data_IF_347286823349
#
_entry.id   IF_347286823349
#
_cell.length_a   1.000
_cell.length_b   1.000
_cell.length_c   1.000
_cell.angle_alpha   90.00
_cell.angle_beta   90.00
_cell.angle_gamma   90.00
#
_symmetry.space_group_name_H-M   'P 1'
#
loop_
_entity.id
_entity.type
_entity.pdbx_description
1 polymer ?
#
# COMPACT_ATOMS: atom_id res chain seq x y z
N UNK A 1 5.72 -18.56 -10.21
CA UNK A 1 7.12 -19.41 -9.34
C UNK A 1 6.29 -20.58 -8.61
N UNK A 2 5.60 -21.41 -9.15
CA UNK A 2 4.99 -22.42 -8.71
C UNK A 2 6.06 -23.28 -8.57
N UNK A 3 7.26 -23.59 -9.05
CA UNK A 3 8.23 -24.78 -10.05
C UNK A 3 9.46 -23.70 -9.58
N UNK A 4 9.70 -22.94 -8.32
CA UNK A 4 11.12 -22.88 -8.28
C UNK A 4 11.74 -23.72 -7.91
N UNK A 5 13.30 -24.34 -8.53
CA UNK A 5 14.29 -25.32 -8.50
C UNK A 5 14.62 -25.92 -7.04
N UNK A 6 14.51 -26.72 -6.25
CA UNK A 6 14.88 -27.49 -5.06
C UNK A 6 15.75 -27.05 -4.30
N UNK A 7 17.03 -26.15 -4.79
CA UNK A 7 17.89 -25.20 -4.95
C UNK A 7 17.37 -23.79 -4.19
N UNK A 8 16.20 -23.42 -4.30
CA UNK A 8 15.85 -21.97 -4.34
C UNK A 8 15.35 -22.51 -2.28
N UNK A 9 15.71 -21.05 -1.73
CA UNK A 9 15.69 -21.32 -0.09
C UNK A 9 14.43 -21.50 -0.09
N UNK A 10 14.45 -22.85 0.55
CA UNK A 10 13.33 -23.82 0.85
C UNK A 10 12.65 -22.38 2.22
N UNK A 11 11.31 -22.62 1.91
CA UNK A 11 9.99 -21.65 3.28
C UNK A 11 9.71 -20.19 2.46
N UNK A 12 8.18 -20.12 2.78
CA UNK A 12 7.47 -19.24 2.31
C UNK A 12 8.12 -18.20 2.64
N UNK A 13 8.61 -17.71 3.58
CA UNK A 13 9.36 -16.38 4.43
C UNK A 13 10.14 -16.03 3.02
N UNK A 14 11.54 -17.07 2.95
CA UNK A 14 12.22 -15.96 1.65
C UNK A 14 11.78 -16.40 0.49
N UNK A 15 10.92 -16.95 -0.29
CA UNK A 15 10.14 -16.37 -1.14
C UNK A 15 9.26 -15.06 -1.50
N UNK A 16 8.57 -15.39 -0.64
CA UNK A 16 7.56 -13.93 -0.01
C UNK A 16 8.80 -12.77 -0.48
N UNK A 17 9.88 -12.76 0.26
CA UNK A 17 11.21 -12.03 0.10
C UNK A 17 11.97 -11.72 -1.81
N UNK A 18 11.90 -12.78 -2.27
CA UNK A 18 11.96 -12.91 -3.47
C UNK A 18 10.89 -11.93 -4.34
N UNK A 19 9.62 -12.45 -3.79
CA UNK A 19 8.58 -11.44 -4.78
C UNK A 19 8.85 -10.31 -4.37
N UNK A 20 8.69 -10.02 -3.29
CA UNK A 20 9.13 -8.80 -2.87
C UNK A 20 10.26 -7.62 -3.46
N UNK A 21 11.39 -7.98 -3.31
CA UNK A 21 12.10 -7.54 -3.90
C UNK A 21 12.38 -7.43 -5.61
N UNK A 22 11.60 -8.68 -6.02
CA UNK A 22 11.12 -8.20 -7.63
C UNK A 22 10.24 -7.16 -7.84
N UNK A 23 9.30 -6.58 -7.14
CA UNK A 23 8.61 -5.62 -7.13
C UNK A 23 9.20 -4.53 -6.72
N UNK A 24 10.37 -4.15 -6.02
CA UNK A 24 11.25 -3.53 -5.64
C UNK A 24 11.85 -3.25 -6.91
N UNK A 25 12.63 -3.97 -7.37
CA UNK A 25 13.68 -3.52 -8.50
C UNK A 25 13.05 -3.14 -9.39
N UNK A 26 11.59 -3.62 -9.81
CA UNK A 26 10.55 -2.90 -10.68
C UNK A 26 10.59 -1.55 -10.39
N UNK A 27 10.14 -1.13 -8.90
CA UNK A 27 9.86 0.00 -9.50
C UNK A 27 10.95 1.14 -9.66
N UNK A 28 12.56 0.73 -8.83
CA UNK A 28 13.95 1.34 -9.58
C UNK A 28 13.88 1.48 -10.71
N UNK A 29 13.27 0.49 -11.76
CA UNK A 29 13.60 0.79 -13.15
C UNK A 29 12.89 1.78 -14.03
N UNK A 30 11.54 1.67 -13.30
CA UNK A 30 10.42 2.10 -14.00
C UNK A 30 10.20 3.43 -13.70
N UNK A 31 10.49 4.73 -14.47
CA UNK A 31 10.26 6.10 -14.07
C UNK A 31 8.60 6.13 -14.48
N UNK A 32 8.18 5.30 -13.38
CA UNK A 32 6.42 5.75 -13.29
C UNK A 32 5.70 5.89 -12.18
N UNK A 33 4.88 6.60 -11.34
CA UNK A 33 4.27 6.78 -10.49
C UNK A 33 3.00 5.12 -9.98
N UNK A 34 2.72 4.16 -10.76
CA UNK A 34 2.39 3.17 -11.07
C UNK A 34 2.97 2.45 -9.60
N UNK A 35 3.95 2.29 -9.15
CA UNK A 35 4.61 1.70 -7.90
C UNK A 35 4.59 2.38 -6.79
N UNK A 36 4.23 3.71 -6.91
CA UNK A 36 4.00 4.78 -5.88
C UNK A 36 2.40 3.94 -5.45
N UNK A 37 1.79 4.15 -6.53
CA UNK A 37 0.16 4.12 -6.16
C UNK A 37 -0.24 2.74 -5.90
N UNK A 38 0.45 1.29 -6.17
CA UNK A 38 0.74 -0.13 -5.60
C UNK A 38 0.65 -0.10 -4.49
N UNK A 39 1.77 0.91 -3.77
CA UNK A 39 2.21 0.82 -2.13
C UNK A 39 1.11 1.25 -1.38
N UNK A 40 0.39 2.76 -2.60
CA UNK A 40 -0.77 3.63 -1.98
C UNK A 40 -1.96 2.47 -1.68
N UNK A 41 -2.25 1.84 -2.44
CA UNK A 41 -3.56 0.98 -2.52
C UNK A 41 -2.90 -0.42 -1.60
N UNK A 42 -1.82 -0.69 -1.40
CA UNK A 42 -1.36 -1.87 -0.25
C UNK A 42 -1.59 -0.64 1.45
N UNK A 43 -1.21 0.13 1.43
CA UNK A 43 -1.67 1.02 2.64
C UNK A 43 -3.30 1.35 2.97
N UNK A 44 -4.12 1.10 1.88
CA UNK A 44 -5.60 0.97 2.02
C UNK A 44 -5.72 -0.19 1.88
N UNK A 45 -5.39 -1.57 1.36
CA UNK A 45 -6.03 -2.77 1.45
C UNK A 45 -5.03 -3.55 1.84
N UNK A 46 -5.29 -3.35 3.13
CA UNK A 46 -3.80 -3.98 3.70
C UNK A 46 -3.58 -5.39 4.32
N UNK A 47 -2.39 -6.30 3.88
CA UNK A 47 -2.49 -7.12 4.29
C UNK A 47 -0.74 -7.31 4.73
N UNK A 48 -0.49 -8.54 5.48
CA UNK A 48 1.14 -8.37 6.05
C UNK A 48 1.71 -9.55 5.60
N UNK A 49 2.53 -9.63 4.78
CA UNK A 49 3.46 -10.14 3.70
C UNK A 49 4.12 -11.17 4.58
N UNK A 50 4.55 -10.54 5.86
CA UNK A 50 5.26 -11.62 6.80
C UNK A 50 4.45 -12.90 8.04
N UNK A 51 3.00 -11.91 8.20
CA UNK A 51 1.78 -12.88 9.08
C UNK A 51 0.57 -12.79 8.36
N UNK A 52 0.45 -14.27 8.13
CA UNK A 52 -1.50 -13.78 7.68
C UNK A 52 -0.94 -14.48 6.12
N UNK A 53 -0.68 -13.90 5.31
CA UNK A 53 -1.04 -14.28 3.60
C UNK A 53 -0.92 -15.59 3.39
N UNK A 54 -0.23 -16.14 3.93
CA UNK A 54 0.18 -17.72 4.12
C UNK A 54 0.82 -17.52 2.80
N UNK A 55 0.78 -18.65 1.63
CA UNK A 55 1.82 -18.85 0.20
C UNK A 55 2.12 -17.57 -0.03
N UNK A 56 3.44 -17.82 -0.56
CA UNK A 56 4.28 -16.80 -1.35
C UNK A 56 3.59 -16.75 -2.61
N UNK A 57 2.77 -17.40 -3.41
CA UNK A 57 2.24 -17.59 -4.73
C UNK A 57 0.37 -15.94 -4.34
N UNK A 58 0.32 -16.34 -3.05
CA UNK A 58 -0.69 -15.28 -2.83
C UNK A 58 0.04 -14.11 -2.50
N UNK A 59 0.58 -13.63 -1.99
CA UNK A 59 1.25 -12.83 -1.96
C UNK A 59 1.71 -12.01 -3.42
N UNK A 60 2.32 -12.48 -4.85
CA UNK A 60 1.99 -12.60 -5.86
C UNK A 60 1.23 -12.14 -6.63
N UNK A 61 0.22 -13.25 -6.31
CA UNK A 61 -1.51 -12.22 -6.60
C UNK A 61 -1.60 -11.28 -6.16
N UNK A 62 -1.18 -11.29 -5.19
CA UNK A 62 -2.06 -9.96 -4.35
C UNK A 62 -1.23 -8.89 -4.70
N UNK A 63 0.13 -8.78 -5.08
CA UNK A 63 0.59 -7.77 -6.28
C UNK A 63 0.07 -7.57 -7.44
N UNK A 64 0.11 -8.61 -7.84
CA UNK A 64 -0.70 -8.37 -9.29
C UNK A 64 -1.83 -8.04 -9.52
N UNK A 65 -2.93 -7.92 -8.37
CA UNK A 65 -4.37 -7.26 -8.05
C UNK A 65 -4.06 -5.91 -7.98
N UNK A 66 -2.72 -5.49 -7.39
CA UNK A 66 -2.72 -4.23 -7.28
C UNK A 66 -2.30 -3.33 -7.80
N UNK A 67 -1.46 -3.80 -9.20
CA UNK A 67 -0.67 -3.64 -10.06
C UNK A 67 -1.71 -3.51 -11.12
N UNK A 68 -2.56 -4.53 -11.38
CA UNK A 68 -3.89 -4.20 -12.65
C UNK A 68 -4.78 -2.86 -12.32
N UNK A 69 -4.94 -3.03 -11.02
CA UNK A 69 -5.80 -1.60 -10.40
C UNK A 69 -4.87 0.09 -10.31
N UNK A 70 -3.66 -0.37 -10.09
CA UNK A 70 -2.85 1.22 -9.66
C UNK A 70 -3.56 2.22 -10.70
N UNK A 71 -3.97 2.25 -11.78
CA UNK A 71 -4.69 3.35 -12.53
C UNK A 71 -5.85 3.04 -12.70
N UNK A 72 -6.63 2.30 -11.80
CA UNK A 72 -8.17 1.33 -12.59
C UNK A 72 -8.97 2.00 -11.19
N UNK A 73 -9.83 1.33 -11.11
CA UNK A 73 -11.57 1.64 -10.51
C UNK A 73 -10.86 1.04 -9.26
N UNK A 74 -11.29 1.96 -7.80
CA UNK A 74 -11.42 1.61 -6.51
C UNK A 74 -12.39 0.70 -6.58
N UNK A 75 -13.63 0.89 -7.19
CA UNK A 75 -14.81 0.28 -6.43
C UNK A 75 -14.91 -1.19 -6.80
N UNK A 76 -14.31 -1.34 -8.30
CA UNK A 76 -14.10 -2.96 -8.80
C UNK A 76 -12.70 -3.29 -7.99
N UNK A 77 -11.89 -3.13 -7.90
CA UNK A 77 -10.60 -3.44 -7.11
C UNK A 77 -11.36 -4.04 -5.47
N UNK A 78 -11.94 -2.90 -4.94
CA UNK A 78 -12.83 -3.93 -3.51
C UNK A 78 -13.29 -4.70 -3.95
N UNK A 79 -14.50 -4.63 -4.54
CA UNK A 79 -15.15 -6.08 -4.92
C UNK A 79 -13.49 -7.24 -5.48
N UNK A 80 -12.79 -7.35 -5.93
CA UNK A 80 -11.70 -7.94 -6.46
C UNK A 80 -10.60 -8.85 -5.09
N UNK A 81 -10.82 -7.42 -4.26
CA UNK A 81 -9.79 -7.38 -2.93
C UNK A 81 -10.49 -8.77 -2.21
N UNK A 82 -12.07 -8.79 -2.20
CA UNK A 82 -12.61 -9.75 -1.04
C UNK A 82 -12.77 -11.26 -1.92
N UNK A 83 -12.11 -10.98 -3.17
CA UNK A 83 -11.70 -12.62 -3.42
C UNK A 83 -10.19 -12.85 -3.46
N UNK A 84 -9.62 -12.25 -3.13
CA UNK A 84 -8.06 -12.10 -3.06
C UNK A 84 -7.69 -13.21 -2.04
N UNK A 85 -7.14 -14.55 -2.29
CA UNK A 85 -6.32 -15.40 -1.30
C UNK A 85 -5.91 -15.08 -0.27
N UNK A 86 -4.81 -13.97 -1.00
CA UNK A 86 -3.91 -13.42 0.75
C UNK A 86 -4.71 -12.53 1.74
N UNK A 87 -5.25 -12.21 1.17
CA UNK A 87 -7.07 -11.06 1.83
C UNK A 87 -7.67 -11.88 2.76
N UNK A 88 -8.16 -12.72 2.08
CA UNK A 88 -8.94 -14.07 2.81
C UNK A 88 -8.03 -14.73 3.42
N UNK A 89 -6.92 -14.92 3.80
CA UNK A 89 -6.13 -15.82 4.59
C UNK A 89 -5.99 -14.86 5.88
N UNK A 90 -5.37 -13.27 5.42
CA UNK A 90 -4.94 -12.45 6.10
C UNK A 90 -6.21 -12.01 7.21
N UNK A 91 -7.50 -11.63 6.77
CA UNK A 91 -8.57 -11.71 7.69
C UNK A 91 -9.38 -12.63 7.92
N UNK A 92 -8.69 -14.09 7.83
CA UNK A 92 -9.44 -14.93 7.85
C UNK A 92 -11.16 -15.63 7.46
N UNK A 93 -11.33 -14.47 6.42
CA UNK A 93 -13.07 -14.66 6.05
C UNK A 93 -12.78 -15.72 5.37
N UNK A 94 -11.53 -16.96 5.26
CA UNK A 94 -12.01 -18.31 4.49
C UNK A 94 -12.71 -18.76 5.62
N UNK A 95 -12.62 -18.64 6.96
CA UNK A 95 -13.21 -19.04 7.88
C UNK A 95 -14.87 -18.71 8.45
N UNK A 96 -15.19 -17.75 7.46
CA UNK A 96 -16.48 -17.13 7.51
C UNK A 96 -17.74 -18.22 7.35
N UNK A 97 -18.81 -18.47 7.92
CA UNK A 97 -19.78 -19.06 7.10
C UNK A 97 -21.03 -18.86 7.94
N UNK A 98 -22.06 -18.85 7.10
CA UNK A 98 -23.66 -18.82 7.50
C UNK A 98 -23.73 -18.76 8.89
N UNK A 99 -23.29 -20.40 9.81
CA UNK A 99 -23.69 -20.70 11.42
C UNK A 99 -22.74 -20.13 11.96
N UNK A 100 -21.83 -19.64 12.01
CA UNK A 100 -20.68 -18.88 12.14
C UNK A 100 -20.01 -17.52 11.98
N UNK A 101 -20.97 -16.62 11.33
CA UNK A 101 -19.81 -15.20 10.64
C UNK A 101 -19.19 -14.88 11.88
N UNK A 102 -17.88 -14.92 10.99
CA UNK A 102 -16.41 -13.86 11.02
C UNK A 102 -16.55 -12.81 10.45
N UNK A 103 -16.66 -11.17 11.83
CA UNK A 103 -16.93 -10.46 11.55
C UNK A 103 -15.54 -9.50 11.16
N UNK A 104 -14.27 -10.26 11.36
CA UNK A 104 -13.23 -9.99 10.78
C UNK A 104 -12.81 -8.73 10.20
N UNK A 105 -12.93 -9.81 8.70
CA UNK A 105 -13.04 -8.90 7.67
C UNK A 105 -14.04 -7.76 6.90
N UNK A 106 -14.94 -8.18 7.55
CA UNK A 106 -15.99 -7.22 7.70
C UNK A 106 -15.91 -6.08 7.64
N UNK A 107 -15.47 -6.19 9.33
CA UNK A 107 -14.91 -4.63 10.08
C UNK A 107 -14.27 -3.70 9.43
N UNK A 108 -12.78 -4.35 9.07
CA UNK A 108 -12.23 -4.15 8.05
C UNK A 108 -12.53 -3.07 6.78
N UNK A 109 -13.38 -3.28 6.29
CA UNK A 109 -14.17 -3.40 4.96
C UNK A 109 -14.82 -2.29 4.72
N UNK A 110 -15.36 -2.00 6.34
CA UNK A 110 -16.25 -0.76 6.50
C UNK A 110 -15.00 0.47 7.43
N UNK A 111 -14.26 0.10 8.09
CA UNK A 111 -13.65 0.88 9.05
C UNK A 111 -12.68 1.35 8.47
N UNK A 112 -11.69 0.27 7.80
CA UNK A 112 -10.38 0.67 7.32
C UNK A 112 -10.17 1.02 5.37
N UNK A 113 -10.89 0.08 4.95
CA UNK A 113 -10.88 -0.02 3.45
C UNK A 113 -12.13 0.64 2.81
N UNK A 114 -12.85 1.28 3.31
CA UNK A 114 -14.19 2.26 2.52
C UNK A 114 -14.75 2.85 2.98
N UNK A 115 -16.11 3.39 4.04
CA UNK A 115 -16.29 4.24 4.57
C UNK A 115 -15.70 4.85 6.07
N UNK A 116 -14.76 4.29 6.76
CA UNK A 116 -14.29 4.61 8.03
C UNK A 116 -14.90 4.77 9.12
N UNK A 117 -14.94 5.26 10.10
CA UNK A 117 -15.90 4.98 11.23
C UNK A 117 -16.74 5.90 11.30
N UNK A 118 -16.09 7.65 11.15
CA UNK A 118 -17.16 9.04 11.03
C UNK A 118 -16.61 9.01 12.75
N UNK A 119 -17.60 9.66 13.26
CA UNK A 119 -18.00 10.24 14.63
C UNK A 119 -18.66 9.28 15.38
N UNK A 120 -18.38 8.99 16.55
CA UNK A 120 -18.99 7.89 17.15
C UNK A 120 -20.43 8.63 17.50
N UNK A 121 -21.48 7.64 17.72
CA UNK A 121 -22.50 8.08 18.33
C UNK A 121 -23.06 7.12 19.51
N UNK A 122 -22.64 5.86 19.77
CA UNK A 122 -22.78 5.15 20.75
C UNK A 122 -22.18 4.13 21.29
N UNK A 123 -21.80 3.65 22.14
CA UNK A 123 -20.93 2.18 21.97
C UNK A 123 -20.86 1.30 20.86
N UNK A 124 -20.12 1.03 19.84
CA UNK A 124 -20.10 0.25 18.31
C UNK A 124 -20.60 0.57 17.48
N UNK A 125 -21.46 1.90 17.94
CA UNK A 125 -21.93 2.74 16.96
C UNK A 125 -21.68 4.42 15.83
N UNK A 126 -21.24 4.53 14.70
CA UNK A 126 -20.77 5.31 14.37
C UNK A 126 -21.67 6.17 13.46
N UNK A 127 -21.26 6.84 12.35
CA UNK A 127 -21.81 8.15 11.62
C UNK A 127 -22.10 7.49 10.65
N UNK A 128 -21.19 6.63 10.02
CA UNK A 128 -20.70 5.85 8.85
C UNK A 128 -21.44 4.76 8.57
N UNK A 129 -21.35 3.88 9.95
CA UNK A 129 -22.32 2.67 10.15
C UNK A 129 -22.54 2.39 11.52
N UNK A 130 -23.09 1.12 11.54
CA UNK A 130 -23.84 0.54 12.77
C UNK A 130 -22.51 -1.17 13.04
N UNK A 131 -22.85 -1.29 14.10
CA UNK A 131 -22.46 -2.72 14.66
C UNK A 131 -23.33 -3.64 14.06
N UNK A 132 -24.68 -3.58 13.58
CA UNK A 132 -25.17 -4.08 12.95
C UNK A 132 -25.40 -4.36 11.68
N UNK A 133 -24.38 -3.12 10.57
CA UNK A 133 -23.78 -3.15 9.48
C UNK A 133 -22.81 -3.94 9.35
N UNK A 134 -21.75 -3.91 10.20
CA UNK A 134 -20.67 -5.20 10.49
C UNK A 134 -21.51 -6.75 10.16
N UNK A 135 -22.25 -6.81 11.31
CA UNK A 135 -23.03 -7.90 10.79
C UNK A 135 -23.61 -9.14 9.68
N UNK A 136 -23.81 -7.71 8.99
CA UNK A 136 -24.83 -7.88 7.85
C UNK A 136 -23.70 -7.88 6.97
N UNK A 137 -22.42 -7.32 6.69
CA UNK A 137 -21.16 -7.29 5.99
C UNK A 137 -20.34 -8.56 5.67
N UNK A 138 -20.52 -9.16 7.49
CA UNK A 138 -20.71 -10.61 7.35
C UNK A 138 -20.83 -11.57 6.68
N UNK A 139 -22.36 -11.61 6.84
CA UNK A 139 -22.81 -12.49 6.00
C UNK A 139 -23.08 -12.87 4.76
N UNK A 140 -22.85 -11.15 4.32
CA UNK A 140 -22.55 -10.81 2.63
C UNK A 140 -21.16 -11.76 2.60
N UNK A 141 -20.54 -11.71 2.97
CA UNK A 141 -19.10 -12.31 2.76
C UNK A 141 -18.86 -13.74 2.84
N UNK A 142 -19.92 -13.98 3.93
CA UNK A 142 -19.99 -15.44 4.35
C UNK A 142 -19.81 -16.38 3.35
N UNK A 143 -18.98 -17.76 3.16
CA UNK A 143 -19.05 -18.74 1.96
C UNK A 143 -17.70 -18.02 1.02
N UNK A 144 -17.40 -17.00 1.00
CA UNK A 144 -16.11 -16.97 0.33
C UNK A 144 -15.10 -17.01 0.97
N UNK A 145 -14.64 -18.19 -0.11
CA UNK A 145 -13.29 -19.20 0.51
C UNK A 145 -12.49 -18.90 -0.29
N UNK A 146 -11.04 -19.28 0.11
CA UNK A 146 -9.35 -19.09 -0.46
C UNK A 146 -9.67 -20.35 -1.20
N UNK A 147 -8.59 -20.17 -2.18
CA UNK A 147 -8.20 -21.28 -3.25
C UNK A 147 -6.88 -21.81 -3.06
N UNK A 148 -6.79 -22.69 -2.41
CA UNK A 148 -4.87 -23.10 -2.15
C UNK A 148 -4.08 -23.95 -3.38
N UNK A 149 -5.21 -24.21 -4.33
CA UNK A 149 -4.76 -24.85 -5.89
C UNK A 149 -4.25 -23.31 -6.88
N UNK A 150 -4.96 -22.10 -6.78
CA UNK A 150 -4.74 -21.11 -7.94
C UNK A 150 -5.60 -21.50 -8.73
N UNK A 151 -6.35 -22.50 -8.98
CA UNK A 151 -7.08 -22.98 -9.90
C UNK A 151 -8.15 -22.55 -10.45
N UNK A 152 -8.68 -21.39 -9.67
CA UNK A 152 -9.89 -20.25 -10.31
C UNK A 152 -9.49 -19.03 -10.51
N UNK A 153 -9.81 -18.97 -11.72
CA UNK A 153 -9.21 -17.27 -12.20
C UNK A 153 -10.31 -16.44 -12.65
N UNK A 154 -9.66 -15.21 -12.15
CA UNK A 154 -10.78 -14.33 -11.89
C UNK A 154 -10.45 -14.02 -13.92
N UNK A 155 -11.81 -13.90 -14.68
CA UNK A 155 -11.71 -13.78 -16.06
C UNK A 155 -11.48 -12.16 -16.48
N UNK A 156 -10.96 -11.04 -15.72
CA UNK A 156 -11.35 -10.07 -15.79
C UNK A 156 -9.75 -9.60 -15.63
N UNK A 157 -9.10 -9.79 -15.02
CA UNK A 157 -7.83 -9.96 -14.46
C UNK A 157 -6.65 -10.66 -15.23
N UNK A 158 -7.39 -12.32 -14.94
CA UNK A 158 -6.36 -13.71 -15.51
C UNK A 158 -5.70 -13.75 -14.09
N UNK A 159 -5.91 -13.51 -12.48
CA UNK A 159 -5.26 -13.44 -11.75
C UNK A 159 -6.00 -14.82 -10.76
N UNK A 160 -5.74 -15.50 -10.00
CA UNK A 160 -6.02 -16.49 -9.23
C UNK A 160 -6.95 -15.55 -7.96
N UNK A 161 -8.11 -16.61 -7.77
CA UNK A 161 -8.52 -15.75 -7.24
C UNK A 161 -9.25 -16.89 -5.85
N UNK A 162 -10.22 -16.80 -5.15
CA UNK A 162 -10.68 -17.12 -3.94
C UNK A 162 -12.28 -17.89 -4.84
N UNK A 163 -12.93 -18.60 -3.91
CA UNK A 163 -14.71 -19.00 -4.97
C UNK A 163 -15.19 -18.98 -3.60
N UNK A 164 -16.72 -19.26 -4.14
CA UNK A 164 -17.81 -19.51 -3.50
C UNK A 164 -18.55 -20.68 -3.42
N UNK A 165 -18.19 -20.84 -1.74
CA UNK A 165 -19.10 -22.23 -1.54
C UNK A 165 -20.25 -21.89 -0.59
N UNK A 166 -21.64 -21.68 -1.90
CA UNK A 166 -23.16 -21.89 -1.53
C UNK A 166 -23.74 -22.17 -0.32
N UNK A 167 -22.73 -23.48 0.08
CA UNK A 167 -23.69 -24.00 1.06
C UNK A 167 -23.04 -23.71 2.91
N UNK A 168 -22.02 -22.48 2.19
CA UNK A 168 -21.51 -22.02 3.91
C UNK A 168 -21.89 -20.23 3.86
N UNK A 169 -22.77 -19.90 2.73
CA UNK A 169 -23.32 -18.82 2.17
C UNK A 169 -24.89 -18.26 2.98
N UNK A 170 -24.58 -17.16 3.74
CA UNK A 170 -26.00 -16.34 4.15
C UNK A 170 -27.05 -16.95 2.12
N UNK A 171 -27.59 -17.17 2.10
CA UNK A 171 -29.18 -16.52 1.23
C UNK A 171 -30.05 -16.11 1.93
N UNK A 172 -30.37 -15.64 2.90
CA UNK A 172 -31.07 -14.35 3.59
C UNK A 172 -31.11 -13.13 2.84
N UNK A 173 -32.08 -12.03 2.60
CA UNK A 173 -31.55 -11.15 2.20
C UNK A 173 -31.11 -9.55 3.81
N UNK A 174 -30.20 -9.09 3.48
CA UNK A 174 -29.68 -8.44 4.74
C UNK A 174 -30.20 -6.97 4.52
N UNK A 175 -30.59 -6.32 5.14
CA UNK A 175 -30.63 -5.02 5.59
C UNK A 175 -30.16 -4.37 6.39
N UNK A 176 -29.37 -3.07 5.94
CA UNK A 176 -28.27 -2.09 6.36
C UNK A 176 -28.95 -1.12 6.78
N UNK A 177 -28.58 0.14 7.99
CA UNK A 177 -28.81 0.72 8.69
C UNK A 177 -29.38 2.03 7.48
N UNK A 178 -29.52 2.89 8.81
CA UNK A 178 -29.78 4.71 7.92
C UNK A 178 -28.88 4.71 7.33
N UNK A 179 -27.33 4.51 7.96
CA UNK A 179 -26.72 5.17 6.63
C UNK A 179 -26.43 4.79 5.94
N UNK A 180 -26.51 3.30 5.36
CA UNK A 180 -26.77 3.21 4.14
C UNK A 180 -28.40 3.07 3.47
N UNK A 181 -29.08 4.20 3.60
CA UNK A 181 -30.51 4.21 3.52
C UNK A 181 -31.35 3.40 3.33
N UNK A 182 -31.17 2.68 5.28
CA UNK A 182 -32.12 1.12 4.93
C UNK A 182 -32.37 0.70 4.14
N UNK A 183 -31.05 0.20 2.43
CA UNK A 183 -31.26 -0.44 1.62
C UNK A 183 -31.00 -1.78 1.95
N UNK A 184 -32.04 -2.91 1.39
CA UNK A 184 -32.19 -4.11 1.76
C UNK A 184 -31.27 -4.72 0.42
N UNK A 185 -30.10 -5.95 0.47
CA UNK A 185 -29.85 -6.51 -0.61
C UNK A 185 -30.44 -7.98 -0.51
N UNK A 186 -30.77 -8.13 -1.70
CA UNK A 186 -30.99 -9.66 -1.60
C UNK A 186 -29.92 -10.75 -1.44
N UNK A 187 -30.26 -11.64 -0.78
CA UNK A 187 -29.29 -12.55 -0.60
C UNK A 187 -29.18 -14.04 -1.76
N UNK A 188 -27.76 -14.37 -2.32
CA UNK A 188 -27.69 -15.50 -2.94
C UNK A 188 -27.78 -16.83 -2.88
N UNK A 189 -28.17 -17.65 -3.80
CA UNK A 189 -28.27 -19.35 -3.23
C UNK A 189 -27.62 -19.86 -4.54
N UNK A 190 -27.04 -19.19 -5.84
CA UNK A 190 -26.29 -19.43 -6.44
C UNK A 190 -24.91 -19.28 -6.52
N UNK A 191 -23.51 -19.09 -6.77
CA UNK A 191 -22.53 -18.45 -7.02
C UNK A 191 -22.89 -17.33 -8.01
N UNK A 192 -23.36 -17.32 -9.03
CA UNK A 192 -23.43 -15.60 -9.75
C UNK A 192 -24.35 -14.99 -8.68
N UNK A 193 -25.30 -15.37 -7.73
CA UNK A 193 -26.12 -14.57 -7.27
C UNK A 193 -25.23 -14.01 -5.97
N UNK A 194 -24.55 -14.88 -5.59
CA UNK A 194 -23.38 -14.16 -4.59
C UNK A 194 -22.52 -13.57 -4.80
N UNK A 195 -22.19 -13.17 -6.38
CA UNK A 195 -21.22 -12.44 -7.15
C UNK A 195 -22.32 -11.05 -7.11
N UNK A 196 -23.39 -10.82 -7.38
CA UNK A 196 -24.60 -9.80 -7.78
C UNK A 196 -24.84 -9.46 -6.56
N UNK A 197 -24.82 -9.84 -5.33
CA UNK A 197 -24.50 -10.11 -3.80
C UNK A 197 -23.81 -8.73 -3.12
N UNK A 198 -22.38 -9.43 -3.68
CA UNK A 198 -21.47 -8.29 -3.30
C UNK A 198 -21.30 -7.54 -4.33
N UNK A 199 -21.54 -7.22 -5.34
CA UNK A 199 -21.62 -6.11 -6.52
C UNK A 199 -22.91 -5.30 -5.73
N UNK A 200 -23.77 -5.54 -5.81
CA UNK A 200 -24.79 -4.77 -4.79
C UNK A 200 -24.62 -4.10 -3.59
N UNK A 201 -24.14 -4.86 -2.72
CA UNK A 201 -23.47 -4.40 -1.09
C UNK A 201 -22.22 -3.47 -1.79
N UNK A 202 -21.61 -3.52 -2.62
CA UNK A 202 -20.40 -2.78 -3.19
C UNK A 202 -21.18 -1.72 -3.41
N UNK A 203 -22.08 -1.71 -4.44
CA UNK A 203 -22.10 -0.50 -4.98
C UNK A 203 -23.24 0.09 -3.72
N UNK A 204 -23.72 -0.31 -2.94
CA UNK A 204 -24.24 0.61 -1.78
C UNK A 204 -23.07 1.21 -0.91
N UNK A 205 -22.23 0.48 -0.46
CA UNK A 205 -21.16 1.10 0.48
C UNK A 205 -20.45 2.25 -0.20
N UNK A 206 -20.21 2.21 -1.78
CA UNK A 206 -19.67 3.43 -2.50
C UNK A 206 -20.55 4.14 -3.47
N UNK A 207 -21.70 4.04 -2.67
CA UNK A 207 -22.43 5.39 -2.78
C UNK A 207 -22.74 6.25 -1.81
N UNK A 208 -22.44 5.80 -0.55
CA UNK A 208 -21.99 7.06 0.01
C UNK A 208 -20.76 8.06 0.25
N UNK A 209 -20.90 9.40 0.21
CA UNK A 209 -20.04 10.05 -0.04
C UNK A 209 -19.17 10.22 0.55
N UNK A 210 -19.18 9.67 2.12
CA UNK A 210 -17.84 9.49 2.90
C UNK A 210 -17.12 7.88 2.59
N UNK A 211 -17.19 7.20 1.79
CA UNK A 211 -16.37 6.76 0.76
C UNK A 211 -15.15 7.36 -0.21
N UNK A 212 -15.77 8.34 -0.92
CA UNK A 212 -15.02 9.14 -1.81
C UNK A 212 -14.02 9.86 -1.22
N UNK A 213 -14.70 10.35 0.11
CA UNK A 213 -14.03 11.35 0.84
C UNK A 213 -13.01 10.76 1.59
N UNK A 214 -12.74 9.10 1.86
CA UNK A 214 -11.95 8.56 2.93
C UNK A 214 -10.88 8.67 2.00
N UNK A 215 -11.22 7.65 0.49
CA UNK A 215 -10.10 7.67 -0.62
C UNK A 215 -9.33 9.25 -0.68
N UNK A 216 -9.80 10.38 -0.95
CA UNK A 216 -9.52 11.54 -0.99
C UNK A 216 -8.56 11.76 -0.07
N UNK A 217 -9.22 11.74 1.28
CA UNK A 217 -8.21 11.86 2.62
C UNK A 217 -7.18 10.99 2.49
N UNK A 218 -7.19 10.00 2.49
CA UNK A 218 -6.15 8.91 2.29
C UNK A 218 -5.12 9.28 1.16
N UNK A 219 -5.50 9.28 -0.26
CA UNK A 219 -4.60 9.75 -1.48
C UNK A 219 -3.72 11.39 -0.81
N UNK A 220 -4.61 12.70 -0.93
CA UNK A 220 -4.04 13.79 0.22
C UNK A 220 -3.24 13.39 1.36
N UNK A 221 -3.16 12.35 2.30
CA UNK A 221 -1.89 12.15 3.25
C UNK A 221 -1.10 11.60 2.41
N UNK A 222 -1.09 10.88 1.56
CA UNK A 222 0.17 9.96 1.20
C UNK A 222 0.57 10.63 0.39
N UNK A 223 0.08 11.95 -0.28
CA UNK A 223 0.94 12.23 -1.41
C UNK A 223 1.85 13.89 -1.38
N UNK A 224 0.56 14.42 -0.31
CA UNK A 224 0.66 16.54 -0.03
C UNK A 224 1.36 16.76 1.69
N UNK A 225 0.03 16.34 2.76
CA UNK A 225 0.23 16.25 3.81
C UNK A 225 -0.29 15.48 4.99
N UNK A 226 0.32 15.49 5.96
CA UNK A 226 -0.46 14.50 7.11
C UNK A 226 -1.76 14.88 8.02
N UNK A 227 -1.98 16.14 8.25
CA UNK A 227 -2.62 17.09 8.23
C UNK A 227 -3.14 18.30 7.68
N UNK A 228 -4.72 18.73 8.07
CA UNK A 228 -5.07 19.49 7.17
C UNK A 228 -6.74 20.39 8.06
N UNK A 229 -6.45 21.57 7.02
CA UNK A 229 -7.21 22.43 7.59
C UNK A 229 -9.07 22.29 7.26
N UNK A 230 -9.76 22.56 7.48
CA UNK A 230 -10.87 22.10 7.13
C UNK A 230 -11.72 23.26 6.05
N UNK A 231 -10.70 23.92 5.18
CA UNK A 231 -10.55 24.92 3.91
C UNK A 231 -10.28 23.82 3.24
N UNK A 232 -8.73 22.88 3.41
CA UNK A 232 -8.36 22.14 2.36
C UNK A 232 -9.28 20.71 2.35
N UNK A 233 -10.24 20.58 3.55
CA UNK A 233 -11.11 19.53 3.57
C UNK A 233 -12.31 19.83 2.38
N UNK A 234 -12.84 21.34 2.46
CA UNK A 234 -13.91 21.65 1.57
C UNK A 234 -13.50 22.18 0.27
N UNK A 235 -12.44 22.84 -0.14
CA UNK A 235 -12.04 22.87 -1.29
C UNK A 235 -10.92 22.32 -2.27
N UNK A 236 -10.56 21.32 -1.25
CA UNK A 236 -9.73 20.69 -2.05
C UNK A 236 -10.30 19.13 -1.85
N UNK A 237 -10.38 18.33 -0.85
CA UNK A 237 -10.69 17.24 -0.65
C UNK A 237 -11.87 16.60 -1.15
N UNK A 238 -12.94 17.74 -0.64
CA UNK A 238 -14.71 17.24 -1.14
C UNK A 238 -14.89 17.63 -2.65
N UNK A 239 -13.99 18.57 -3.65
CA UNK A 239 -14.02 18.44 -5.08
C UNK A 239 -13.45 17.58 -5.70
N UNK A 240 -12.14 17.05 -5.07
CA UNK A 240 -11.53 15.31 -5.39
C UNK A 240 -12.82 14.31 -4.89
N UNK A 241 -13.27 14.09 -4.13
CA UNK A 241 -14.25 13.38 -3.67
C UNK A 241 -14.88 13.13 -4.90
N UNK A 242 -15.86 14.26 -5.30
CA UNK A 242 -17.06 14.87 -6.19
C UNK A 242 -16.17 13.96 -7.45
N UNK A 243 -15.08 14.29 -8.28
CA UNK A 243 -14.38 14.25 -9.28
C UNK A 243 -14.47 12.17 -9.20
N UNK A 244 -14.17 12.20 -7.84
CA UNK A 244 -13.73 10.41 -7.74
C UNK A 244 -14.98 9.49 -8.20
N UNK A 245 -16.07 10.36 -7.85
CA UNK A 245 -17.11 9.87 -7.74
C UNK A 245 -17.41 10.07 -9.38
N UNK A 246 -17.65 10.67 -10.29
CA UNK A 246 -17.98 10.97 -11.49
C UNK A 246 -16.80 10.74 -12.68
N UNK A 247 -15.87 10.05 -11.97
CA UNK A 247 -15.12 9.31 -12.99
C UNK A 247 -14.90 7.97 -12.80
N UNK A 248 -15.94 7.48 -12.04
CA UNK A 248 -16.24 6.04 -11.78
C UNK A 248 -15.24 5.38 -10.97
N UNK A 249 -14.64 5.81 -9.90
CA UNK A 249 -13.86 5.83 -8.48
C UNK A 249 -12.37 5.45 -9.43
N UNK A 250 -12.18 6.16 -11.00
CA UNK A 250 -10.52 6.07 -11.53
C UNK A 250 -9.33 6.96 -10.37
N UNK A 251 -8.82 6.02 -10.05
CA UNK A 251 -7.61 6.54 -8.82
C UNK A 251 -6.61 7.57 -10.20
N UNK A 252 -6.58 7.23 -11.65
CA UNK A 252 -5.85 8.22 -11.95
C UNK A 252 -6.09 9.13 -12.41
N UNK A 253 -7.70 9.26 -12.53
CA UNK A 253 -7.98 10.70 -13.01
C UNK A 253 -7.77 11.75 -11.73
N UNK A 254 -8.00 11.16 -10.46
CA UNK A 254 -8.20 12.12 -9.18
C UNK A 254 -6.78 12.24 -8.38
N UNK A 255 -5.39 11.21 -8.90
CA UNK A 255 -4.18 11.38 -8.14
C UNK A 255 -3.50 12.53 -9.99
N UNK A 256 -4.43 12.39 -10.97
CA UNK A 256 -3.88 13.66 -11.72
C UNK A 256 -3.98 14.99 -11.66
N UNK A 257 -5.36 14.92 -11.04
CA UNK A 257 -6.03 16.59 -10.85
C UNK A 257 -5.28 16.93 -9.36
N UNK A 258 -5.11 16.13 -8.30
CA UNK A 258 -4.20 16.58 -7.03
C UNK A 258 -2.61 16.81 -7.25
N UNK A 259 -1.81 15.93 -8.26
CA UNK A 259 -0.33 15.87 -8.31
C UNK A 259 -0.26 17.45 -9.57
N UNK A 260 -0.98 17.92 -10.11
CA UNK A 260 -1.39 18.84 -10.95
C UNK A 260 -1.64 20.39 -10.49
N UNK A 261 -2.66 20.16 -9.56
CA UNK A 261 -3.20 21.36 -8.73
C UNK A 261 -1.74 22.40 -8.40
N UNK A 262 -2.58 23.59 -8.16
CA UNK A 262 -1.35 24.70 -7.66
C UNK A 262 -1.31 24.31 -6.17
N UNK A 263 -2.19 24.34 -5.51
CA UNK A 263 -2.01 23.29 -4.11
C UNK A 263 -0.99 22.58 -3.93
N UNK A 264 -0.50 21.70 -4.67
CA UNK A 264 0.14 20.23 -4.36
C UNK A 264 1.91 21.05 -5.01
N UNK A 265 1.47 22.25 -5.76
CA UNK A 265 3.27 23.10 -5.69
C UNK A 265 3.06 24.12 -4.74
N UNK A 266 2.57 24.51 -4.03
CA UNK A 266 2.09 25.58 -2.89
C UNK A 266 2.09 26.85 -4.15
N UNK A 267 1.39 26.88 -5.05
CA UNK A 267 1.11 27.83 -5.65
C UNK A 267 0.33 28.96 -5.61
N UNK A 268 -0.78 28.69 -5.08
CA UNK A 268 -1.79 29.28 -4.65
C UNK A 268 -1.77 30.38 -3.60
N UNK A 269 -0.99 30.46 -2.76
CA UNK A 269 -0.22 31.37 -2.04
C UNK A 269 -1.64 32.15 -1.03
N UNK A 270 -2.50 31.18 -1.24
CA UNK A 270 -4.02 31.77 -0.19
C UNK A 270 -3.60 32.13 1.30
N UNK A 271 -3.00 31.01 1.77
CA UNK A 271 -2.82 30.97 3.40
C UNK A 271 -1.16 30.73 3.75
N UNK A 272 -0.85 31.25 4.71
CA UNK A 272 0.50 30.91 5.19
C UNK A 272 0.38 29.18 6.15
N UNK A 273 -1.50 29.37 6.41
CA UNK A 273 -1.51 27.90 7.04
C UNK A 273 -1.72 26.70 6.23
N UNK A 274 -1.95 26.88 5.35
CA UNK A 274 -1.81 25.57 4.52
C UNK A 274 -0.60 24.63 3.39
N UNK A 275 0.14 25.57 4.12
CA UNK A 275 1.59 25.53 3.39
C UNK A 275 1.95 23.99 3.40
N UNK A 276 2.18 23.10 2.09
CA UNK A 276 2.60 22.04 1.86
C UNK A 276 3.72 21.58 1.20
N UNK A 277 5.02 22.57 1.10
CA UNK A 277 6.49 22.57 0.91
C UNK A 277 7.10 22.01 2.45
N UNK A 278 7.73 20.73 1.97
CA UNK A 278 8.14 20.22 3.04
C UNK A 278 7.94 19.72 4.17
N UNK A 279 6.02 19.67 3.90
CA UNK A 279 5.30 19.13 5.42
C UNK A 279 5.36 17.21 5.23
N UNK A 280 5.70 16.40 4.18
CA UNK A 280 6.13 15.08 4.42
C UNK A 280 7.49 14.71 4.30
N UNK A 281 7.63 14.03 5.59
CA UNK A 281 8.94 13.43 5.94
C UNK A 281 9.03 12.28 5.00
N UNK A 282 10.27 11.83 3.90
CA UNK A 282 10.13 10.97 2.83
C UNK A 282 10.28 9.73 3.69
N UNK A 283 9.32 8.92 3.41
CA UNK A 283 9.38 7.62 3.78
C UNK A 283 10.28 6.79 3.96
N UNK A 284 11.42 5.84 4.40
CA UNK A 284 12.52 5.16 4.24
C UNK A 284 12.51 4.66 2.43
N UNK A 285 11.35 4.10 1.88
CA UNK A 285 11.30 3.52 0.53
C UNK A 285 11.47 4.44 -0.34
N UNK A 286 11.14 5.96 -0.72
CA UNK A 286 11.13 7.36 -1.16
C UNK A 286 12.31 7.46 -1.22
N UNK A 287 13.16 7.61 0.32
CA UNK A 287 14.82 8.12 0.35
C UNK A 287 15.63 7.18 -0.12
N UNK A 288 15.63 5.82 0.30
CA UNK A 288 15.98 5.07 -0.56
C UNK A 288 16.40 5.01 -2.44
N UNK A 289 14.74 5.49 -2.50
CA UNK A 289 14.71 5.33 -4.52
C UNK A 289 15.60 6.59 -4.90
N UNK A 290 15.46 7.50 -4.14
CA UNK A 290 16.01 9.23 -4.39
C UNK A 290 17.39 8.86 -4.53
N UNK A 291 17.97 8.32 -3.48
CA UNK A 291 19.62 8.10 -3.30
C UNK A 291 20.21 7.28 -4.22
N UNK A 292 19.53 6.11 -4.32
CA UNK A 292 19.64 5.71 -5.63
C UNK A 292 20.00 6.44 -6.81
N UNK A 293 19.15 7.01 -7.25
CA UNK A 293 18.45 7.97 -8.79
C UNK A 293 19.67 8.80 -8.90
N UNK A 294 19.65 9.88 -7.30
CA UNK A 294 20.83 10.92 -7.39
C UNK A 294 22.03 10.47 -7.88
N UNK A 295 22.69 9.28 -6.64
CA UNK A 295 23.90 8.33 -6.96
C UNK A 295 24.24 7.79 -8.34
N UNK A 296 23.11 7.32 -9.52
CA UNK A 296 23.03 7.13 -10.14
C UNK A 296 23.44 5.79 -9.80
N UNK A 297 23.69 4.68 -8.84
CA UNK A 297 23.83 3.84 -8.40
C UNK A 297 23.21 2.22 -9.49
N UNK A 298 24.16 1.26 -10.00
CA UNK A 298 23.69 0.39 -10.93
C UNK A 298 23.07 -0.45 -9.97
N UNK A 299 22.34 -1.05 -10.02
CA UNK A 299 21.28 -2.37 -9.74
C UNK A 299 22.10 -3.08 -9.94
N UNK A 300 22.19 -4.45 -9.07
CA UNK A 300 22.23 -5.77 -10.21
C UNK A 300 21.45 -6.29 -10.69
N UNK A 301 21.41 -7.05 -12.16
CA UNK A 301 20.27 -7.52 -12.85
C UNK A 301 19.92 -9.10 -12.40
N UNK A 302 19.07 -9.42 -12.00
CA UNK A 302 18.39 -10.27 -11.61
C UNK A 302 17.95 -10.94 -13.60
N UNK A 303 17.75 -10.44 -14.17
CA UNK A 303 17.55 -10.69 -15.74
C UNK A 303 18.76 -11.98 -16.03
N UNK A 304 19.86 -11.55 -16.01
CA UNK A 304 20.97 -12.49 -16.50
C UNK A 304 20.98 -13.78 -16.05
N UNK A 305 21.38 -14.39 -18.05
CA UNK A 305 21.27 -15.78 -17.98
C UNK A 305 21.27 -17.24 -16.91
N UNK A 306 20.34 -18.03 -16.68
CA UNK A 306 20.61 -18.40 -15.28
C UNK A 306 20.80 -19.99 -16.09
N UNK A 307 22.09 -21.06 -15.89
CA UNK A 307 21.89 -22.65 -15.90
C UNK A 307 20.91 -23.08 -15.04
N UNK A 308 20.14 -24.12 -15.92
CA UNK A 308 19.08 -24.71 -14.87
C UNK A 308 20.40 -25.93 -14.61
N UNK A 309 21.34 -26.21 -14.58
CA UNK A 309 21.77 -27.82 -14.55
C UNK A 309 23.50 -27.76 -14.83
N UNK A 310 23.91 -28.04 -13.96
CA UNK A 310 23.82 -27.50 -12.68
C UNK A 310 23.74 -26.09 -12.35
N UNK A 311 22.75 -26.07 -11.14
CA UNK A 311 22.27 -24.53 -10.80
C UNK A 311 23.22 -23.57 -10.72
N UNK A 312 23.83 -23.02 -11.00
CA UNK A 312 24.70 -21.96 -10.71
C UNK A 312 24.42 -20.03 -10.77
N UNK A 313 23.90 -19.68 -10.13
CA UNK A 313 23.71 -18.09 -10.26
C UNK A 313 24.67 -17.14 -10.89
N UNK A 314 24.72 -16.55 -11.48
CA UNK A 314 25.40 -14.95 -11.90
C UNK A 314 26.07 -14.49 -10.59
N UNK A 315 26.87 -13.97 -10.56
CA UNK A 315 27.20 -12.71 -9.54
C UNK A 315 26.33 -11.52 -9.77
N UNK A 316 25.32 -11.49 -10.82
CA UNK A 316 24.32 -10.32 -10.27
C UNK A 316 23.03 -10.84 -9.93
N UNK A 317 22.97 -12.15 -9.81
CA UNK A 317 22.12 -12.71 -9.30
C UNK A 317 21.94 -12.83 -7.98
N UNK A 318 22.81 -13.22 -7.65
CA UNK A 318 23.44 -13.29 -6.16
C UNK A 318 24.11 -11.69 -5.60
N UNK A 319 24.27 -10.85 -6.18
CA UNK A 319 24.30 -9.84 -5.45
C UNK A 319 22.86 -8.94 -5.47
N UNK A 320 22.02 -9.25 -6.47
CA UNK A 320 21.05 -8.78 -6.60
C UNK A 320 19.86 -9.27 -5.27
N UNK A 321 20.03 -10.19 -5.02
CA UNK A 321 19.51 -10.89 -3.84
C UNK A 321 20.28 -10.73 -2.43
N UNK A 322 21.27 -10.11 -2.27
CA UNK A 322 22.06 -10.04 -1.01
C UNK A 322 21.73 -8.05 -0.92
N UNK A 323 21.44 -7.45 -1.95
CA UNK A 323 20.56 -6.02 -2.52
C UNK A 323 19.29 -5.75 -1.71
N UNK A 324 18.71 -6.63 -2.26
CA UNK A 324 17.09 -6.26 -1.78
C UNK A 324 16.84 -7.29 -1.23
N UNK A 325 17.60 -8.18 -0.72
CA UNK A 325 17.07 -9.51 0.39
C UNK A 325 17.75 -9.10 1.54
N UNK A 326 19.22 -9.01 1.33
CA UNK A 326 19.67 -9.12 2.90
C UNK A 326 20.12 -8.17 3.06
N UNK A 327 20.03 -6.64 2.46
CA UNK A 327 20.41 -5.36 3.09
C UNK A 327 18.93 -4.44 3.12
N UNK A 328 18.46 -4.53 1.41
CA UNK A 328 16.73 -3.65 1.77
C UNK A 328 16.05 -4.02 3.00
N UNK A 329 15.69 -5.40 2.70
CA UNK A 329 14.53 -6.09 3.16
C UNK A 329 14.97 -6.23 5.11
N UNK A 330 16.44 -7.12 5.40
CA UNK A 330 16.37 -7.04 6.62
C UNK A 330 17.07 -6.31 7.58
N UNK A 331 18.10 -5.25 6.99
CA UNK A 331 18.73 -4.35 7.39
C UNK A 331 18.50 -2.86 7.60
N UNK A 332 18.06 -2.28 6.32
CA UNK A 332 17.76 -1.24 6.22
C UNK A 332 16.38 -0.24 6.45
N UNK A 333 15.30 -1.23 5.86
CA UNK A 333 13.82 -1.10 5.95
C UNK A 333 13.29 -1.13 7.68
N UNK A 334 13.49 -2.26 8.03
CA UNK A 334 13.41 -2.26 9.56
C UNK A 334 13.81 -1.48 11.14
N UNK A 335 15.50 -1.28 10.14
CA UNK A 335 16.29 -0.07 11.03
C UNK A 335 15.53 1.39 10.75
N UNK A 336 14.86 1.51 9.65
CA UNK A 336 13.84 2.59 9.43
C UNK A 336 12.98 2.34 9.78
N UNK A 337 11.92 1.73 10.40
CA UNK A 337 10.34 1.50 10.71
C UNK A 337 9.99 1.56 9.67
N UNK A 338 10.31 0.76 8.80
CA UNK A 338 9.39 0.72 7.59
C UNK A 338 9.68 -1.15 7.52
N UNK A 339 8.97 -1.82 7.13
CA UNK A 339 8.72 -3.09 6.66
C UNK A 339 7.79 -3.07 5.10
N UNK A 340 8.25 -2.46 4.18
CA UNK A 340 7.01 -3.05 2.84
C UNK A 340 6.35 -4.00 2.85
N UNK A 341 4.89 -3.93 2.53
CA UNK A 341 3.98 -4.95 2.66
C UNK A 341 4.04 -6.00 3.84
N UNK A 342 4.52 -5.11 5.01
CA UNK A 342 4.63 -6.24 6.13
C UNK A 342 4.34 -5.17 7.30
N UNK A 343 3.11 -4.38 7.21
CA UNK A 343 2.61 -3.82 8.38
C UNK A 343 2.58 -4.06 9.68
N UNK A 344 2.91 -3.48 10.98
CA UNK A 344 2.82 -4.35 11.82
C UNK A 344 0.68 -4.54 12.30
N UNK A 345 0.43 -4.10 12.10
CA UNK A 345 -1.53 -4.10 12.25
C UNK A 345 -2.35 -3.92 10.68
N UNK A 346 -3.59 -3.94 10.95
CA UNK A 346 -4.53 -4.56 9.71
C UNK A 346 -4.44 -3.20 9.40
N UNK A 347 -4.50 -1.69 10.64
CA UNK A 347 -4.65 -0.61 10.19
C UNK A 347 -3.67 0.19 9.67
N UNK A 348 -2.57 -0.64 8.64
CA UNK A 348 -1.52 -0.27 8.20
C UNK A 348 -0.24 -0.14 9.20
N UNK A 349 0.78 0.48 8.84
CA UNK A 349 2.24 1.35 9.29
C UNK A 349 1.97 2.18 10.54
N UNK A 350 2.03 2.18 11.49
CA UNK A 350 1.92 3.25 12.84
C UNK A 350 2.14 4.55 12.89
N UNK A 351 3.59 4.80 11.28
CA UNK A 351 4.15 5.31 11.03
C UNK A 351 2.86 6.29 9.58
N UNK A 352 1.77 5.51 9.42
CA UNK A 352 1.78 5.17 7.74
C UNK A 352 0.44 5.80 7.97
N UNK A 353 -0.04 6.97 7.39
CA UNK A 353 -1.12 7.26 6.82
C UNK A 353 -2.51 7.35 7.93
N UNK A 354 -2.23 7.07 9.01
CA UNK A 354 -2.87 7.08 10.28
C UNK A 354 -2.55 8.70 10.91
N UNK A 355 -3.83 10.09 11.33
CA UNK A 355 -3.39 11.02 11.84
C UNK A 355 -3.40 10.42 13.37
N UNK A 356 -2.37 11.58 14.12
CA UNK A 356 -2.42 12.66 13.55
C UNK A 356 -0.40 13.11 12.88
N UNK A 357 0.66 12.26 13.32
CA UNK A 357 1.74 12.36 12.82
C UNK A 357 2.32 11.45 12.84
N UNK A 358 1.66 10.78 11.67
CA UNK A 358 1.93 9.55 10.93
C UNK A 358 3.43 9.70 10.25
N UNK A 359 3.57 10.58 9.80
CA UNK A 359 5.08 10.62 8.63
C UNK A 359 6.32 11.00 10.01
N UNK A 360 5.96 11.27 10.64
CA UNK A 360 6.99 12.11 12.00
C UNK A 360 7.76 10.70 12.91
N UNK A 361 6.93 9.41 12.62
CA UNK A 361 7.70 8.67 13.33
C UNK A 361 9.01 8.15 12.11
N UNK A 362 8.65 8.44 10.92
CA UNK A 362 10.23 8.09 10.29
C UNK A 362 11.34 8.91 11.09
N UNK A 363 10.96 9.90 11.51
CA UNK A 363 12.43 10.90 12.28
C UNK A 363 12.47 10.65 13.50
N UNK A 364 13.09 9.63 14.32
CA UNK A 364 13.02 9.06 15.66
C UNK A 364 14.40 9.12 15.45
N UNK A 365 15.12 8.91 17.23
CA UNK A 365 16.61 8.81 16.73
C UNK A 365 17.49 7.82 15.98
N UNK A 366 16.54 6.13 16.72
CA UNK A 366 16.69 5.42 16.00
C UNK A 366 17.00 5.37 14.72
N UNK A 367 15.50 5.87 13.93
CA UNK A 367 15.18 5.62 12.52
C UNK A 367 16.95 6.79 11.46
N UNK A 368 17.22 7.64 12.48
CA UNK A 368 17.86 9.22 11.81
C UNK A 368 18.94 8.11 11.78
N UNK A 369 19.70 7.31 12.49
CA UNK A 369 20.71 6.96 12.36
C UNK A 369 21.01 5.61 11.58
N UNK A 370 19.41 4.92 11.15
CA UNK A 370 19.57 4.34 10.26
C UNK A 370 19.59 5.00 8.72
N UNK A 371 19.25 6.21 8.44
CA UNK A 371 19.33 6.76 7.41
C UNK A 371 21.03 7.45 7.15
N UNK A 372 21.75 8.04 8.39
CA UNK A 372 23.00 8.48 8.25
C UNK A 372 23.71 7.22 7.57
N UNK A 373 23.45 6.02 8.57
CA UNK A 373 24.30 4.74 8.27
C UNK A 373 23.93 4.07 6.30
N UNK A 374 23.09 4.75 6.21
CA UNK A 374 22.51 4.30 4.71
C UNK A 374 23.77 4.81 3.91
N UNK A 375 23.59 6.30 4.15
CA UNK A 375 24.12 7.55 2.90
C UNK A 375 25.60 6.99 3.25
N UNK A 376 25.89 6.64 4.62
CA UNK A 376 27.73 6.51 4.49
C UNK A 376 27.99 5.42 3.71
N UNK A 377 27.08 4.05 3.56
CA UNK A 377 27.31 3.12 3.17
C UNK A 377 27.59 3.11 1.56
N UNK A 378 26.97 4.10 1.45
CA UNK A 378 26.60 3.96 -0.08
C UNK A 378 28.15 5.14 -0.65
N UNK A 379 28.20 6.10 0.50
CA UNK A 379 29.61 6.85 -0.25
C UNK A 379 31.29 6.85 -0.15
N UNK A 380 31.04 5.77 0.99
CA UNK A 380 31.97 5.09 1.64
C UNK A 380 32.38 4.00 0.56
N UNK A 381 31.64 3.46 0.04
CA UNK A 381 31.75 2.18 -0.90
C UNK A 381 31.38 0.83 0.01
N UNK A 382 31.21 0.84 1.08
CA UNK A 382 30.90 -0.27 2.29
C UNK A 382 29.83 -1.01 1.51
N UNK A 383 29.42 -0.95 1.10
CA UNK A 383 28.22 -2.20 0.39
C UNK A 383 28.70 -2.20 -0.89
N UNK A 384 28.97 -3.32 -0.69
CA UNK A 384 30.13 -4.44 -1.71
C UNK A 384 28.82 -4.75 -2.69
N UNK A 385 27.65 -4.89 -2.03
CA UNK A 385 26.18 -5.15 -3.62
C UNK A 385 26.34 -4.20 -4.38
N UNK A 386 26.37 -3.20 -4.26
CA UNK A 386 26.10 -1.71 -5.52
C UNK A 386 27.67 -1.62 -5.66
N UNK A 387 28.17 -1.43 -7.00
CA UNK A 387 28.74 -0.54 -7.22
C UNK A 387 29.02 0.66 -8.13
N UNK A 388 29.41 1.43 -7.51
CA UNK A 388 29.65 2.69 -7.50
C UNK A 388 30.37 3.60 -8.87
N UNK A 389 30.36 2.72 -9.99
CA UNK A 389 31.21 2.64 -11.34
C UNK A 389 31.18 4.11 -11.54
N UNK A 390 30.48 5.04 -11.42
CA UNK A 390 30.60 6.04 -11.91
C UNK A 390 30.81 7.12 -11.18
N UNK A 391 30.46 7.07 -10.01
CA UNK A 391 31.25 7.94 -8.29
C UNK A 391 32.36 8.33 -8.68
N UNK A 392 33.40 7.07 -9.31
CA UNK A 392 34.76 7.34 -9.26
C UNK A 392 35.34 7.98 -10.62
N UNK A 393 35.07 7.94 -11.67
CA UNK A 393 35.14 8.65 -12.68
C UNK A 393 34.26 10.13 -13.11
N UNK A 394 33.41 10.70 -12.06
CA UNK A 394 32.69 11.86 -12.52
C UNK A 394 33.16 12.69 -11.38
N UNK A 395 33.77 12.08 -9.97
CA UNK A 395 34.13 12.93 -8.98
C UNK A 395 35.31 13.49 -9.08
N UNK A 396 36.07 13.37 -10.31
CA UNK A 396 37.45 14.09 -10.13
C UNK A 396 37.13 16.02 -10.18
N UNK A 397 35.94 16.29 -10.40
CA UNK A 397 35.08 17.65 -10.93
C UNK A 397 34.07 17.91 -9.66
N UNK A 398 33.49 17.29 -8.92
CA UNK A 398 32.93 17.20 -7.75
C UNK A 398 33.72 17.22 -6.21
N UNK A 399 33.45 18.46 -5.59
CA UNK A 399 33.79 18.73 -4.16
C UNK A 399 33.28 17.74 -3.27
N UNK A 400 33.44 16.65 -2.55
CA UNK A 400 32.98 15.61 -1.67
C UNK A 400 32.19 16.73 -0.78
N UNK A 401 32.73 17.87 -0.41
CA UNK A 401 32.16 18.98 0.39
C UNK A 401 30.66 19.59 -0.08
N UNK A 402 30.53 19.87 -1.43
CA UNK A 402 29.13 20.74 -2.01
C UNK A 402 28.46 19.19 -2.18
N UNK A 403 28.76 17.96 -1.83
CA UNK A 403 28.05 16.80 -2.01
C UNK A 403 27.12 16.72 -0.69
N UNK A 404 28.26 16.43 0.25
CA UNK A 404 27.67 16.28 1.78
C UNK A 404 26.98 17.76 2.09
N UNK A 405 26.78 18.83 1.22
CA UNK A 405 26.54 20.12 1.25
C UNK A 405 25.07 19.51 0.94
N UNK A 406 24.83 18.94 -0.48
CA UNK A 406 23.28 19.22 -0.60
C UNK A 406 22.84 17.95 -0.23
N UNK A 407 23.85 17.27 0.11
CA UNK A 407 22.92 15.56 1.09
C UNK A 407 22.45 16.48 2.69
N UNK A 408 23.21 17.04 3.21
CA UNK A 408 22.69 18.27 4.11
C UNK A 408 21.86 18.52 4.31
N UNK A 409 21.65 20.03 3.05
CA UNK A 409 21.03 20.32 2.67
C UNK A 409 19.22 19.57 2.33
N UNK A 410 19.08 18.75 1.57
CA UNK A 410 18.09 17.61 1.62
C UNK A 410 18.06 17.21 2.60
N UNK A 411 19.09 16.70 4.11
CA UNK A 411 18.72 16.26 5.26
C UNK A 411 18.35 17.71 6.03
N UNK A 412 18.59 18.92 6.00
CA UNK A 412 18.49 19.81 6.71
C UNK A 412 17.29 20.45 6.26
N UNK A 413 16.50 20.49 5.05
CA UNK A 413 15.41 21.05 4.46
C UNK A 413 14.77 20.34 5.10
N UNK A 414 14.83 18.75 5.49
CA UNK A 414 14.05 17.82 6.69
C UNK A 414 14.01 18.08 7.54
N UNK A 415 14.74 18.67 8.53
CA UNK A 415 14.83 19.29 9.63
C UNK A 415 14.62 20.78 10.18
N UNK A 416 14.89 21.37 9.64
CA UNK A 416 14.96 22.50 9.92
C UNK A 416 13.26 23.65 10.07
N UNK A 417 12.31 22.71 8.72
CA UNK A 417 10.78 22.64 9.45
C UNK A 417 10.25 21.38 11.04
N UNK A 418 11.17 21.24 11.28
CA UNK A 418 10.73 20.58 12.56
C UNK A 418 11.30 21.29 14.05
N UNK A 419 11.71 22.41 13.71
CA UNK A 419 12.04 23.57 14.70
C UNK A 419 11.38 24.78 15.30
N UNK A 420 10.57 24.94 15.23
CA UNK A 420 10.25 26.43 15.68
C UNK A 420 11.51 27.82 15.77
N UNK A 421 10.86 28.38 14.94
CA UNK A 421 11.72 29.82 14.48
C UNK A 421 12.15 30.36 15.99
N UNK A 422 13.22 29.99 15.90
CA UNK A 422 14.16 30.71 17.13
C UNK A 422 14.27 32.27 17.22
N UNK A 423 13.50 32.86 17.50
CA UNK A 423 13.54 34.30 17.80
C UNK A 423 14.85 34.62 18.35
N UNK A 424 15.62 35.67 17.28
CA UNK A 424 16.49 35.92 17.75
C UNK A 424 16.25 37.58 18.00
#
# INVERSE_FOLDING_TARGET
>A
PNTAPSDFPNGQGRKRGIVYGWWWYNSLKQNSLKHKLIFFLHTTFTVSKDNGVGKSSFFYDYLRLLDFYAFGNLKTLAKKITFDNAMLNYLDNTTNNKNNPNENYAREFLELFTVLKGQQIDEGNYTNYTEEDIQKTAKVFSGIKMKPLRDTIDPDTGIPMGYVNTFQHDSNPKTFSSAFGNTTIAGGSSESEVHMELENYVDMVFAQPETAKAYCRKLYRFFVKSEWSQDVEDDIITPLANQLITSNFSVLEVTKTLLKSKHFFDEDNSDSTDQIIGSIVKNPIQMLSEMINLLQLQLPNPEASYSPSPVSYTTDQINFYKFHHSFCYFSFFPGSSVNPFSPDTVAGYPADYQGPNFDRSWFSSNTVIARYKLIESFISGKNSFVTPKKLKSSWSHWNVSKFIIIVLEALVASVTQLLPPVSL
#
